data_IF_969830697868
#
_entry.id   IF_969830697868
#
_cell.length_a   1.000
_cell.length_b   1.000
_cell.length_c   1.000
_cell.angle_alpha   90.00
_cell.angle_beta   90.00
_cell.angle_gamma   90.00
#
_symmetry.space_group_name_H-M   'P 1'
#
loop_
_entity.id
_entity.type
_entity.pdbx_description
1 polymer ?
#
# COMPACT_ATOMS: atom_id res chain seq x y z
N UNK A 1 12.05 12.81 -20.99
CA UNK A 1 11.50 11.82 -21.95
C UNK A 1 11.71 10.45 -21.17
N UNK A 2 10.59 9.79 -21.50
CA UNK A 2 10.27 8.44 -21.32
C UNK A 2 11.27 7.39 -21.78
N UNK A 3 11.68 6.21 -21.53
CA UNK A 3 12.28 5.36 -22.66
C UNK A 3 11.87 4.09 -21.62
N UNK A 4 11.06 2.65 -22.16
CA UNK A 4 11.07 1.48 -21.53
C UNK A 4 12.72 0.94 -21.36
N UNK A 5 13.02 0.69 -19.71
CA UNK A 5 13.92 0.24 -19.32
C UNK A 5 14.06 -1.07 -19.78
N UNK A 6 15.57 -1.52 -20.03
CA UNK A 6 15.53 -3.50 -20.43
C UNK A 6 16.18 -3.81 -19.53
N UNK A 7 16.46 -5.10 -18.79
CA UNK A 7 17.63 -5.74 -17.70
C UNK A 7 18.52 -5.20 -17.67
N UNK A 8 19.54 -4.61 -18.43
CA UNK A 8 20.83 -4.02 -18.26
C UNK A 8 20.64 -2.91 -17.81
N UNK A 9 19.85 -2.16 -17.91
CA UNK A 9 19.71 -0.72 -17.49
C UNK A 9 19.57 -0.95 -16.10
N UNK A 10 18.42 -1.75 -15.45
CA UNK A 10 18.60 -2.24 -14.08
C UNK A 10 19.56 -2.29 -13.10
N UNK A 11 20.22 -3.22 -14.14
CA UNK A 11 21.84 -3.55 -13.33
C UNK A 11 23.02 -2.38 -13.83
N UNK A 12 22.59 -1.40 -14.27
CA UNK A 12 23.69 -0.07 -14.37
C UNK A 12 22.88 0.66 -13.58
N UNK A 13 21.70 1.24 -13.20
CA UNK A 13 20.92 1.89 -12.40
C UNK A 13 20.60 1.73 -11.06
N UNK A 14 20.72 0.21 -10.63
CA UNK A 14 19.80 0.13 -9.28
C UNK A 14 20.59 0.21 -8.05
N UNK A 15 22.14 0.94 -8.15
CA UNK A 15 22.35 1.21 -6.73
C UNK A 15 22.01 3.14 -6.72
N UNK A 16 21.95 3.66 -8.20
CA UNK A 16 21.14 4.85 -8.15
C UNK A 16 19.86 4.65 -7.68
N UNK A 17 19.24 3.79 -8.33
CA UNK A 17 17.48 3.94 -7.55
C UNK A 17 17.45 3.77 -6.42
N UNK A 18 17.88 2.81 -5.84
CA UNK A 18 18.14 2.15 -4.31
C UNK A 18 18.72 3.65 -3.26
N UNK A 19 19.55 4.78 -4.13
CA UNK A 19 19.88 5.62 -2.98
C UNK A 19 18.55 7.06 -3.24
N UNK A 20 18.26 6.69 -4.08
CA UNK A 20 17.06 7.68 -4.31
C UNK A 20 15.62 6.60 -3.27
N UNK A 21 15.85 5.98 -3.64
CA UNK A 21 14.62 5.36 -2.66
C UNK A 21 14.57 5.43 -1.17
N UNK A 22 15.94 5.45 -0.29
CA UNK A 22 16.07 5.80 0.53
C UNK A 22 15.73 7.17 1.06
N UNK A 23 15.31 7.85 0.58
CA UNK A 23 15.59 9.29 0.91
C UNK A 23 13.62 10.11 0.22
N UNK A 24 13.21 9.82 1.54
CA UNK A 24 11.32 10.21 1.52
C UNK A 24 11.10 11.61 0.80
N UNK A 25 12.12 12.31 0.69
CA UNK A 25 11.45 13.77 -0.02
C UNK A 25 11.41 13.51 -1.23
N UNK A 26 12.27 12.30 -2.08
CA UNK A 26 12.83 11.66 -3.36
C UNK A 26 11.91 10.75 -4.00
N UNK A 27 11.69 9.91 -3.38
CA UNK A 27 11.18 8.79 -3.41
C UNK A 27 9.31 8.82 -3.59
N UNK A 28 8.86 7.76 -4.25
CA UNK A 28 7.36 7.05 -4.05
C UNK A 28 7.46 6.08 -3.61
N UNK A 29 6.00 5.71 -3.38
CA UNK A 29 5.47 4.15 -2.73
C UNK A 29 6.86 3.09 -3.68
N UNK A 30 7.48 2.21 -3.25
CA UNK A 30 6.90 1.57 -1.61
C UNK A 30 8.05 1.04 -0.76
N UNK A 31 8.90 2.14 -0.86
CA UNK A 31 10.56 1.65 -0.21
C UNK A 31 10.04 1.47 0.98
N UNK A 32 9.49 1.34 2.14
CA UNK A 32 9.29 0.99 3.43
C UNK A 32 7.74 0.26 3.29
N UNK A 33 7.00 0.55 2.45
CA UNK A 33 5.30 0.03 2.72
C UNK A 33 5.42 -1.39 2.68
N UNK A 34 6.42 -2.02 1.66
CA UNK A 34 5.86 -3.79 1.24
C UNK A 34 7.14 -4.10 2.13
N UNK A 35 7.50 -3.64 3.50
CA UNK A 35 8.52 -4.54 4.45
C UNK A 35 9.83 -4.26 3.41
N UNK A 36 10.25 -3.84 2.94
CA UNK A 36 11.12 -3.54 2.14
C UNK A 36 12.37 -2.68 2.71
N UNK A 37 13.21 -3.40 3.78
CA UNK A 37 14.12 -3.02 4.26
C UNK A 37 15.55 -2.96 4.32
N UNK A 38 16.04 -3.75 3.22
CA UNK A 38 17.48 -4.07 2.35
C UNK A 38 17.42 -3.67 1.33
N UNK A 39 18.38 -3.62 0.73
CA UNK A 39 18.91 -3.22 -0.96
C UNK A 39 18.54 -4.72 -1.20
N UNK A 40 18.96 -5.71 -0.85
CA UNK A 40 18.53 -6.83 -1.33
C UNK A 40 16.95 -7.16 -2.15
N UNK A 41 16.20 -7.07 -1.11
CA UNK A 41 14.62 -6.93 -1.39
C UNK A 41 14.36 -5.70 -1.97
N UNK A 42 14.77 -4.64 -1.97
CA UNK A 42 14.96 -3.65 -2.84
C UNK A 42 15.03 -3.87 -4.75
N UNK A 43 16.44 -4.76 -4.32
CA UNK A 43 16.42 -5.16 -6.24
C UNK A 43 16.01 -5.71 -6.68
N UNK A 44 15.25 -7.04 -5.35
CA UNK A 44 14.33 -8.03 -6.00
C UNK A 44 13.12 -7.09 -6.29
N UNK A 45 13.16 -6.49 -5.54
CA UNK A 45 11.25 -5.59 -6.04
C UNK A 45 11.64 -4.86 -7.46
N UNK A 46 12.56 -4.53 -7.22
CA UNK A 46 12.55 -3.64 -9.29
C UNK A 46 12.66 -4.65 -9.65
N UNK A 47 13.50 -6.20 -9.82
CA UNK A 47 13.39 -7.22 -11.39
C UNK A 47 12.22 -7.22 -11.24
N UNK A 48 10.90 -7.43 -9.78
CA UNK A 48 9.35 -8.07 -10.34
C UNK A 48 9.22 -7.10 -10.99
N UNK A 49 9.24 -6.13 -11.69
CA UNK A 49 8.94 -5.40 -12.78
C UNK A 49 9.02 -5.99 -14.54
N UNK A 50 9.46 -6.48 -14.16
CA UNK A 50 9.94 -7.49 -15.40
C UNK A 50 9.44 -8.80 -15.39
N UNK A 51 8.86 -9.66 -14.37
CA UNK A 51 8.61 -10.51 -13.73
C UNK A 51 7.06 -11.36 -14.49
N UNK A 52 6.31 -10.09 -14.41
CA UNK A 52 5.08 -9.51 -14.93
C UNK A 52 4.54 -9.12 -16.13
N UNK A 53 3.29 -9.90 -16.49
CA UNK A 53 2.80 -9.07 -17.74
C UNK A 53 2.39 -7.49 -18.01
N UNK A 54 1.95 -7.48 -16.69
CA UNK A 54 1.08 -6.48 -16.21
C UNK A 54 1.91 -5.29 -15.26
N UNK A 55 3.12 -5.44 -15.59
CA UNK A 55 4.33 -4.59 -14.73
C UNK A 55 5.28 -3.53 -15.47
N UNK A 56 6.11 -2.67 -15.72
CA UNK A 56 7.24 -2.08 -16.26
C UNK A 56 8.29 -1.55 -15.71
N UNK A 57 8.97 -0.89 -16.12
CA UNK A 57 9.80 0.19 -15.66
C UNK A 57 10.35 0.89 -16.76
N UNK A 58 10.12 2.55 -17.00
CA UNK A 58 10.53 3.60 -17.39
C UNK A 58 11.89 4.14 -16.98
N UNK A 59 12.59 4.99 -17.58
CA UNK A 59 13.67 5.62 -17.02
C UNK A 59 13.44 6.65 -17.70
N UNK A 60 13.45 7.90 -16.96
CA UNK A 60 13.02 9.17 -16.81
C UNK A 60 14.39 9.54 -17.24
N UNK A 61 14.92 10.34 -18.62
CA UNK A 61 16.47 10.93 -18.98
C UNK A 61 15.73 12.46 -19.57
N UNK A 62 16.46 13.29 -18.99
CA UNK A 62 16.89 14.63 -19.09
C UNK A 62 18.53 14.92 -19.86
N UNK A 63 18.30 15.65 -20.59
CA UNK A 63 20.00 16.13 -21.24
C UNK A 63 20.74 14.84 -21.54
N UNK A 64 20.13 14.08 -22.05
CA UNK A 64 20.65 12.64 -22.65
C UNK A 64 21.12 11.70 -21.20
N UNK A 65 21.00 12.28 -19.80
CA UNK A 65 21.16 11.72 -18.16
C UNK A 65 20.01 11.04 -18.22
N UNK A 66 20.26 9.71 -17.61
CA UNK A 66 19.29 8.89 -16.62
C UNK A 66 19.18 9.62 -15.35
N UNK A 67 18.09 10.24 -15.29
CA UNK A 67 17.66 11.08 -14.05
C UNK A 67 16.59 10.27 -13.33
N UNK A 68 15.91 9.29 -13.30
CA UNK A 68 15.44 8.36 -12.67
C UNK A 68 14.69 7.17 -13.05
N UNK A 69 13.90 6.37 -12.61
CA UNK A 69 13.18 5.50 -12.94
C UNK A 69 11.76 5.33 -12.05
N UNK A 70 10.82 4.92 -13.00
CA UNK A 70 9.36 4.89 -12.59
C UNK A 70 9.26 3.13 -12.84
N UNK A 71 8.38 2.69 -12.01
CA UNK A 71 8.13 1.11 -11.75
C UNK A 71 6.60 1.30 -11.59
N UNK A 72 5.82 0.70 -12.49
CA UNK A 72 4.27 0.99 -12.36
C UNK A 72 3.52 -0.76 -12.78
N UNK A 73 2.36 -0.78 -12.00
CA UNK A 73 1.51 -1.76 -12.58
C UNK A 73 -0.08 -1.43 -12.84
N UNK A 74 -0.38 -2.39 -13.49
CA UNK A 74 -1.52 -2.48 -14.12
C UNK A 74 -2.67 -3.46 -13.87
N UNK A 75 -3.73 -3.41 -13.69
CA UNK A 75 -5.04 -4.42 -13.99
C UNK A 75 -5.85 -3.74 -15.38
N UNK A 76 -5.96 -4.46 -15.82
CA UNK A 76 -6.21 -4.15 -17.27
C UNK A 76 -8.08 -4.67 -17.01
N UNK A 77 -8.52 -5.29 -16.36
CA UNK A 77 -10.12 -5.91 -15.89
C UNK A 77 -10.63 -4.34 -15.05
N UNK A 78 -9.57 -4.24 -14.54
CA UNK A 78 -10.44 -2.74 -13.65
C UNK A 78 -9.77 -1.72 -13.71
N UNK A 79 -9.42 -0.93 -15.33
CA UNK A 79 -8.54 -0.10 -15.50
C UNK A 79 -7.83 0.77 -14.48
N UNK A 80 -7.03 0.05 -13.83
CA UNK A 80 -6.54 0.08 -12.43
C UNK A 80 -5.18 0.36 -13.37
N UNK A 81 -3.79 1.33 -12.80
CA UNK A 81 -3.02 1.45 -12.89
C UNK A 81 -2.14 2.24 -11.76
N UNK A 82 -1.18 1.92 -10.77
CA UNK A 82 -0.44 2.58 -9.85
C UNK A 82 1.37 2.50 -10.17
N UNK A 83 1.76 3.57 -9.65
CA UNK A 83 2.92 3.13 -9.73
C UNK A 83 3.42 2.46 -8.22
N UNK A 84 4.38 1.73 -8.40
CA UNK A 84 4.42 0.91 -7.60
C UNK A 84 6.45 1.13 -7.00
N UNK A 85 6.81 2.31 -7.96
CA UNK A 85 8.31 3.09 -7.97
C UNK A 85 8.26 4.51 -8.06
N UNK A 86 9.27 5.31 -7.76
CA UNK A 86 8.97 6.60 -8.66
C UNK A 86 10.36 7.27 -7.64
N UNK A 87 11.89 7.02 -8.26
CA UNK A 87 12.75 7.26 -8.04
C UNK A 87 13.21 8.33 -8.96
N UNK A 88 13.27 9.59 -8.54
CA UNK A 88 13.82 10.77 -9.47
C UNK A 88 14.58 11.82 -8.71
N UNK A 89 15.87 11.88 -9.38
CA UNK A 89 16.95 13.12 -9.20
C UNK A 89 17.20 14.06 -9.63
N UNK A 90 16.21 14.55 -10.76
CA UNK A 90 15.89 15.63 -11.67
C UNK A 90 14.92 16.38 -11.22
N UNK A 91 14.13 16.91 -12.20
CA UNK A 91 12.78 17.12 -12.38
C UNK A 91 11.87 16.61 -12.14
N UNK A 92 11.33 16.77 -10.98
CA UNK A 92 10.30 15.79 -10.33
C UNK A 92 9.00 15.75 -11.21
N UNK A 93 8.88 17.62 -11.51
CA UNK A 93 7.20 17.80 -12.31
C UNK A 93 7.30 17.25 -13.72
N UNK A 94 8.59 17.75 -14.27
CA UNK A 94 8.66 17.15 -15.66
C UNK A 94 8.59 15.68 -15.86
N UNK A 95 8.75 14.54 -14.64
CA UNK A 95 8.74 13.36 -14.67
C UNK A 95 7.33 12.85 -14.33
N UNK A 96 6.88 13.67 -13.48
CA UNK A 96 5.28 13.14 -13.20
C UNK A 96 4.43 13.61 -14.80
N UNK A 97 4.54 15.09 -15.24
CA UNK A 97 3.72 15.45 -16.67
C UNK A 97 3.93 14.23 -17.88
N UNK A 98 5.75 14.23 -17.75
CA UNK A 98 5.39 13.10 -18.85
C UNK A 98 5.29 11.64 -18.42
N UNK A 99 5.13 11.07 -17.50
CA UNK A 99 4.40 9.76 -16.62
C UNK A 99 3.01 9.90 -16.89
N UNK A 100 2.00 11.01 -16.85
CA UNK A 100 0.48 11.40 -16.93
C UNK A 100 0.48 11.53 -18.82
N UNK A 101 1.39 12.01 -19.43
CA UNK A 101 1.10 12.04 -21.04
C UNK A 101 1.36 10.19 -21.44
N UNK A 102 2.37 9.77 -20.91
CA UNK A 102 2.62 8.56 -21.41
C UNK A 102 1.42 7.88 -20.83
N UNK A 103 0.78 7.57 -19.95
CA UNK A 103 -0.28 6.91 -19.49
C UNK A 103 -1.62 7.07 -20.28
N UNK A 104 -1.93 8.66 -20.86
CA UNK A 104 -2.90 9.14 -21.13
C UNK A 104 -2.83 8.33 -22.67
N UNK A 105 -1.52 8.21 -23.16
CA UNK A 105 -1.23 7.57 -24.45
C UNK A 105 -1.80 6.09 -24.70
N UNK A 106 -0.95 5.40 -23.92
CA UNK A 106 -1.04 4.27 -23.13
C UNK A 106 -1.99 2.90 -23.13
N UNK A 107 -2.84 4.13 -22.19
CA UNK A 107 -3.41 3.27 -20.98
C UNK A 107 -5.17 4.48 -20.81
N UNK A 108 -5.77 4.52 -21.89
CA UNK A 108 -6.52 5.60 -21.82
C UNK A 108 -7.99 5.04 -21.32
N UNK A 109 -8.43 6.07 -20.34
CA UNK A 109 -9.65 4.98 -19.84
C UNK A 109 -9.47 4.47 -18.42
N UNK A 110 -7.99 4.84 -18.11
CA UNK A 110 -7.40 4.14 -16.70
C UNK A 110 -7.75 5.37 -15.47
N UNK A 111 -7.67 4.58 -14.52
CA UNK A 111 -7.42 5.64 -13.02
C UNK A 111 -5.88 5.08 -12.76
N UNK A 112 -5.13 6.50 -12.56
CA UNK A 112 -3.54 6.10 -12.65
C UNK A 112 -3.41 6.90 -10.93
N UNK A 113 -2.84 5.57 -9.86
CA UNK A 113 -2.85 6.26 -8.92
C UNK A 113 -1.05 6.72 -8.50
N UNK A 114 -1.09 7.62 -7.82
CA UNK A 114 0.17 7.61 -7.21
C UNK A 114 0.79 8.22 -5.43
N UNK A 115 1.02 6.76 -5.31
CA UNK A 115 1.39 6.98 -3.86
C UNK A 115 2.94 7.56 -3.12
N UNK A 116 3.16 8.78 -2.39
CA UNK A 116 4.15 9.15 -1.97
C UNK A 116 3.84 9.46 -0.33
N UNK A 117 5.32 9.30 -0.21
CA UNK A 117 5.39 10.10 1.66
C UNK A 117 5.13 11.21 1.79
N UNK A 118 4.30 12.15 3.01
CA UNK A 118 3.97 13.68 2.65
C UNK A 118 5.20 14.13 2.91
N UNK A 119 6.56 13.83 2.50
CA UNK A 119 7.90 14.45 3.04
C UNK A 119 8.19 14.92 1.63
N UNK A 120 7.97 14.06 0.30
CA UNK A 120 8.13 14.60 -0.83
C UNK A 120 7.00 15.66 -1.57
N UNK A 121 6.90 16.79 -1.05
CA UNK A 121 6.59 18.06 -1.52
C UNK A 121 6.54 18.58 -3.00
N UNK A 122 7.72 18.14 -3.71
CA UNK A 122 7.81 18.18 -5.11
C UNK A 122 6.81 17.29 -5.57
N UNK A 123 6.63 16.07 -5.78
CA UNK A 123 6.11 15.10 -6.30
C UNK A 123 4.48 15.47 -6.04
N UNK A 124 4.13 15.71 -4.68
CA UNK A 124 2.56 16.44 -4.06
C UNK A 124 2.55 17.64 -4.70
N UNK A 125 3.29 18.13 -4.69
CA UNK A 125 3.01 19.70 -5.74
C UNK A 125 3.09 19.53 -7.43
N UNK A 126 3.20 18.84 -8.07
CA UNK A 126 3.40 18.38 -9.60
C UNK A 126 1.79 17.86 -9.63
N UNK A 127 1.79 16.83 -9.06
CA UNK A 127 0.61 15.75 -8.81
C UNK A 127 -0.59 17.40 -8.54
N UNK A 128 -0.57 18.35 -7.72
CA UNK A 128 -1.37 19.17 -7.80
C UNK A 128 -1.48 20.10 -9.35
N UNK A 129 -0.68 20.67 -9.20
CA UNK A 129 -0.05 21.20 -10.50
C UNK A 129 -0.97 20.49 -11.77
N UNK A 130 -0.88 19.64 -12.09
CA UNK A 130 -1.41 18.22 -13.32
C UNK A 130 -2.81 18.02 -12.71
N UNK A 131 -3.67 18.48 -11.67
CA UNK A 131 -4.71 18.37 -11.27
C UNK A 131 -5.27 16.90 -10.96
N UNK A 132 -4.41 16.32 -10.37
CA UNK A 132 -4.30 14.93 -9.64
C UNK A 132 -5.44 15.08 -8.41
N UNK A 133 -6.50 14.58 -7.98
CA UNK A 133 -6.96 14.23 -6.94
C UNK A 133 -6.88 13.97 -5.49
N UNK A 134 -6.58 14.26 -4.35
CA UNK A 134 -6.16 13.33 -3.64
C UNK A 134 -7.14 13.20 -2.71
N UNK A 135 -7.19 11.44 -2.69
CA UNK A 135 -8.28 10.36 -2.26
C UNK A 135 -7.70 9.79 -0.98
N UNK A 136 -6.12 10.26 -0.65
CA UNK A 136 -6.04 9.09 0.76
C UNK A 136 -5.17 10.27 1.88
N UNK A 137 -5.28 10.46 3.00
CA UNK A 137 -4.28 10.67 3.95
C UNK A 137 -4.02 9.77 5.08
N UNK A 138 -2.84 9.08 5.13
CA UNK A 138 -2.93 7.89 5.82
C UNK A 138 -1.15 7.63 6.69
N UNK A 139 -1.00 7.21 7.98
CA UNK A 139 -0.25 6.97 8.59
C UNK A 139 0.47 5.91 7.86
N UNK A 140 1.89 5.34 7.25
CA UNK A 140 2.32 3.93 6.86
C UNK A 140 2.91 3.46 7.83
N UNK A 141 2.05 2.72 8.97
CA UNK A 141 2.36 1.80 10.17
C UNK A 141 3.30 0.88 9.74
N UNK A 142 4.34 -0.02 10.51
CA UNK A 142 4.88 -1.02 9.92
C UNK A 142 5.39 -1.68 11.77
N UNK A 143 4.50 -2.91 11.66
CA UNK A 143 4.91 -3.80 13.03
C UNK A 143 5.80 -4.93 12.57
N UNK A 144 6.94 -4.92 13.24
CA UNK A 144 7.89 -6.22 13.29
C UNK A 144 7.78 -6.90 14.24
N UNK A 145 7.20 -8.57 13.23
CA UNK A 145 6.54 -10.01 14.40
C UNK A 145 7.97 -10.58 14.71
N UNK A 146 9.03 -10.35 14.79
CA UNK A 146 10.15 -11.05 15.24
C UNK A 146 9.92 -10.97 17.00
N UNK A 147 9.92 -10.37 17.76
CA UNK A 147 9.72 -10.02 19.48
C UNK A 147 8.63 -9.97 19.75
N UNK A 148 7.52 -10.13 19.06
CA UNK A 148 5.65 -10.31 19.29
C UNK A 148 5.75 -11.73 19.91
N UNK A 149 5.19 -11.72 21.18
CA UNK A 149 4.92 -12.64 21.27
C UNK A 149 2.93 -13.13 21.52
N UNK A 150 2.69 -14.55 20.99
CA UNK A 150 1.00 -14.89 20.64
C UNK A 150 0.17 -14.66 21.93
N UNK A 151 -0.71 -14.01 21.97
CA UNK A 151 -1.39 -14.10 23.02
C UNK A 151 -3.14 -14.74 23.01
N UNK A 152 -2.38 -15.88 23.96
CA UNK A 152 -3.64 -16.98 23.83
C UNK A 152 -5.17 -17.03 24.02
N UNK A 153 -5.57 -15.85 24.68
CA UNK A 153 -7.21 -15.92 24.41
C UNK A 153 -7.70 -14.09 23.91
N UNK A 154 -8.30 -14.57 23.02
CA UNK A 154 -8.73 -13.10 22.65
C UNK A 154 -10.47 -13.26 22.58
N UNK A 155 -10.91 -12.90 24.22
CA UNK A 155 -12.08 -12.80 24.00
C UNK A 155 -12.78 -12.06 23.15
N UNK A 156 -14.31 -13.51 22.66
CA UNK A 156 -15.40 -12.54 21.67
C UNK A 156 -14.35 -12.41 20.05
N UNK A 157 -13.43 -12.64 19.77
CA UNK A 157 -12.29 -12.17 18.62
C UNK A 157 -12.67 -13.67 17.88
N UNK A 158 -13.64 -13.85 16.90
CA UNK A 158 -13.98 -15.17 16.09
C UNK A 158 -13.34 -14.65 14.54
N UNK A 159 -12.83 -15.96 14.05
CA UNK A 159 -12.36 -15.70 12.17
C UNK A 159 -13.30 -15.87 11.68
N UNK A 160 -13.50 -15.02 10.27
CA UNK A 160 -14.53 -15.36 9.76
C UNK A 160 -14.25 -16.20 8.33
N UNK A 161 -15.03 -16.97 8.50
CA UNK A 161 -15.38 -17.56 7.11
C UNK A 161 -16.81 -18.17 5.98
N UNK A 162 -16.74 -18.70 5.17
CA UNK A 162 -17.87 -18.99 4.37
C UNK A 162 -19.51 -18.78 5.34
N UNK A 163 -19.31 -19.35 6.49
CA UNK A 163 -20.64 -19.63 7.10
C UNK A 163 -20.93 -18.19 7.85
N UNK A 164 -20.06 -17.54 8.34
CA UNK A 164 -20.18 -16.27 9.10
C UNK A 164 -19.97 -14.81 7.68
N UNK A 165 -19.73 -14.93 6.77
CA UNK A 165 -19.03 -13.92 5.64
C UNK A 165 -20.19 -12.61 6.32
N UNK A 166 -21.86 -12.91 5.83
CA UNK A 166 -22.66 -12.36 5.79
C UNK A 166 -22.44 -11.08 7.04
N UNK A 167 -21.86 -11.43 8.28
CA UNK A 167 -22.04 -10.68 9.28
C UNK A 167 -20.80 -9.50 9.35
N UNK A 168 -20.10 -10.10 8.59
CA UNK A 168 -18.87 -8.80 7.78
C UNK A 168 -18.94 -8.34 6.92
N UNK A 169 -20.11 -9.01 6.06
CA UNK A 169 -20.60 -8.24 5.02
C UNK A 169 -21.63 -6.89 5.65
N UNK A 170 -22.10 -7.46 6.85
CA UNK A 170 -23.03 -6.72 7.47
C UNK A 170 -22.76 -5.32 8.55
N UNK A 171 -21.59 -5.26 8.98
CA UNK A 171 -20.67 -4.37 10.08
C UNK A 171 -20.16 -3.53 9.04
N UNK A 172 -19.08 -4.16 7.92
CA UNK A 172 -18.33 -2.98 6.88
C UNK A 172 -19.09 -2.43 6.27
N UNK A 173 -19.09 -1.17 6.12
CA UNK A 173 -19.37 -0.26 5.18
C UNK A 173 -19.06 0.01 4.23
N UNK A 174 -19.79 -0.84 3.27
CA UNK A 174 -19.23 -1.04 1.83
C UNK A 174 -18.89 0.76 1.38
N UNK A 175 -17.32 0.96 1.13
CA UNK A 175 -17.50 2.41 0.13
C UNK A 175 -17.49 2.18 -1.27
N UNK A 176 -17.81 3.25 -1.74
CA UNK A 176 -18.02 2.94 -3.47
C UNK A 176 -16.61 3.11 -4.32
N UNK A 177 -15.74 3.82 -3.13
CA UNK A 177 -14.47 3.91 -3.90
C UNK A 177 -13.34 3.16 -3.61
N UNK A 178 -13.54 1.96 -2.62
CA UNK A 178 -12.85 1.06 -2.13
C UNK A 178 -12.70 -0.13 -3.21
N UNK A 179 -11.45 -0.30 -3.61
CA UNK A 179 -11.04 -1.62 -4.80
C UNK A 179 -11.61 -2.61 -4.18
N UNK A 180 -11.36 -3.21 -2.46
CA UNK A 180 -11.26 -4.07 -2.25
C UNK A 180 -13.37 -4.55 -1.46
N UNK A 181 -14.04 -4.35 -2.41
CA UNK A 181 -15.10 -4.76 -1.87
C UNK A 181 -15.75 -6.25 -1.61
N UNK A 182 -16.71 -5.92 -0.89
CA UNK A 182 -17.22 -7.63 0.08
C UNK A 182 -17.30 -8.26 -0.72
N UNK A 183 -17.82 -8.57 -2.04
CA UNK A 183 -17.87 -9.00 -3.24
C UNK A 183 -16.47 -9.83 -3.51
N UNK A 184 -15.64 -9.02 -4.14
CA UNK A 184 -13.82 -9.29 -4.57
C UNK A 184 -13.37 -10.10 -3.22
N UNK A 185 -13.26 -9.96 -1.81
CA UNK A 185 -13.23 -10.27 -0.86
C UNK A 185 -13.73 -11.77 -0.73
N UNK A 186 -15.05 -11.81 -1.01
CA UNK A 186 -15.51 -13.63 -0.68
C UNK A 186 -15.18 -14.29 -1.75
N UNK A 187 -15.17 -13.78 -3.23
CA UNK A 187 -14.79 -14.59 -4.17
C UNK A 187 -13.14 -15.34 -3.78
N UNK A 188 -12.38 -14.61 -3.25
CA UNK A 188 -10.46 -14.82 -2.89
C UNK A 188 -11.22 -14.89 -0.96
N UNK A 189 -11.94 -15.53 -0.42
CA UNK A 189 -11.93 -15.75 0.98
C UNK A 189 -10.77 -16.02 1.72
N UNK A 190 -10.14 -17.85 1.13
CA UNK A 190 -9.52 -18.03 1.57
C UNK A 190 -7.79 -17.73 1.50
N UNK A 191 -7.64 -16.72 0.58
CA UNK A 191 -6.34 -15.45 0.53
C UNK A 191 -6.25 -14.41 1.86
N UNK A 192 -7.39 -14.53 2.16
CA UNK A 192 -7.74 -13.46 3.43
C UNK A 192 -7.76 -13.98 4.72
N UNK A 193 -7.06 -12.63 6.06
CA UNK A 193 -7.20 -13.13 7.42
C UNK A 193 -8.23 -12.31 8.03
N UNK A 194 -9.62 -12.48 8.11
CA UNK A 194 -10.51 -11.63 8.44
C UNK A 194 -11.01 -12.12 9.88
N UNK A 195 -11.20 -11.17 10.95
CA UNK A 195 -11.79 -10.91 11.93
C UNK A 195 -13.01 -10.04 12.56
N UNK A 196 -13.92 -11.40 13.50
CA UNK A 196 -14.92 -10.01 14.04
C UNK A 196 -14.58 -10.04 15.22
N UNK A 197 -14.63 -9.19 16.06
CA UNK A 197 -15.00 -8.91 17.94
C UNK A 197 -16.27 -8.56 18.08
N UNK A 198 -16.49 -9.85 18.71
CA UNK A 198 -18.04 -9.60 18.98
C UNK A 198 -18.11 -9.16 20.74
N UNK A 199 -19.33 -8.44 20.95
CA UNK A 199 -19.78 -8.50 22.60
C UNK A 199 -20.83 -8.28 22.59
N UNK A 200 -21.78 -9.46 23.63
CA UNK A 200 -22.79 -9.38 23.63
C UNK A 200 -23.57 -10.24 22.69
N UNK A 201 -22.72 -11.26 21.56
CA UNK A 201 -23.45 -11.89 20.70
C UNK A 201 -23.68 -10.95 19.29
N UNK A 202 -22.90 -9.68 19.54
CA UNK A 202 -22.75 -8.76 18.86
C UNK A 202 -21.48 -8.00 17.75
N UNK A 203 -21.58 -8.41 16.73
CA UNK A 203 -20.30 -7.64 16.24
C UNK A 203 -19.78 -6.27 16.26
N UNK A 204 -18.98 -5.80 16.94
CA UNK A 204 -18.71 -4.60 17.26
C UNK A 204 -17.53 -3.99 16.42
N UNK A 205 -16.36 -4.41 15.79
CA UNK A 205 -15.75 -4.22 15.10
C UNK A 205 -14.60 -5.57 14.28
N UNK A 206 -14.53 -5.12 13.24
CA UNK A 206 -14.06 -6.22 11.79
C UNK A 206 -12.18 -5.18 11.65
N UNK A 207 -11.91 -6.77 10.78
CA UNK A 207 -10.32 -6.10 10.43
C UNK A 207 -10.10 -7.16 9.13
N UNK A 208 -9.66 -7.03 7.82
CA UNK A 208 -9.49 -7.51 7.37
C UNK A 208 -7.68 -7.45 6.51
N UNK A 209 -6.81 -8.54 6.45
CA UNK A 209 -5.62 -8.39 6.23
C UNK A 209 -5.47 -9.33 5.17
N UNK A 210 -4.65 -9.47 4.46
CA UNK A 210 -3.94 -10.35 3.20
C UNK A 210 -2.54 -9.85 2.82
N UNK A 211 -1.49 -10.86 3.07
CA UNK A 211 -0.10 -10.91 2.81
C UNK A 211 0.54 -10.09 3.42
N UNK A 212 -0.07 -9.91 4.63
CA UNK A 212 1.07 -8.66 5.84
C UNK A 212 0.67 -7.43 5.84
N UNK A 213 -0.68 -7.29 5.31
CA UNK A 213 -1.20 -5.86 4.50
C UNK A 213 -2.44 -6.13 5.63
N UNK A 214 -2.79 -4.82 6.40
CA UNK A 214 -4.15 -4.52 6.91
C UNK A 214 -4.77 -3.86 5.79
N UNK A 215 -5.73 -4.03 4.72
CA UNK A 215 -6.80 -3.35 4.50
C UNK A 215 -7.88 -2.08 4.79
N UNK A 216 -8.55 -2.58 5.70
CA UNK A 216 -9.14 -2.16 6.19
C UNK A 216 -9.86 -2.71 7.57
N UNK A 217 -10.13 -1.54 8.46
CA UNK A 217 -10.46 -2.40 9.96
C UNK A 217 -11.80 -0.89 9.97
N UNK A 218 -12.73 -1.71 10.68
CA UNK A 218 -13.73 -0.86 10.87
C UNK A 218 -14.65 -1.45 12.74
N UNK A 219 -15.55 -0.39 12.43
CA UNK A 219 -16.17 -0.29 13.81
C UNK A 219 -17.84 -0.21 13.76
N UNK A 220 -18.73 -1.10 14.41
CA UNK A 220 -19.92 -0.47 13.99
C UNK A 220 -20.21 0.86 14.27
N UNK A 221 -19.99 1.24 15.49
CA UNK A 221 -20.68 2.99 15.47
C UNK A 221 -19.22 3.76 15.38
N UNK A 222 -18.17 3.85 16.21
CA UNK A 222 -16.99 4.76 16.52
C UNK A 222 -15.92 4.04 16.82
N UNK A 223 -15.08 4.57 16.69
CA UNK A 223 -13.65 4.10 16.96
C UNK A 223 -13.49 3.67 18.87
N UNK A 224 -12.92 2.13 18.91
CA UNK A 224 -12.72 1.85 20.30
C UNK A 224 -11.04 1.38 20.10
N UNK A 225 -10.01 2.12 21.32
CA UNK A 225 -8.76 1.79 21.21
C UNK A 225 -8.93 0.18 21.25
N UNK A 226 -9.76 -0.02 22.53
CA UNK A 226 -9.86 -1.56 22.63
C UNK A 226 -9.77 -3.19 21.67
N UNK A 227 -11.14 -2.40 21.05
CA UNK A 227 -11.44 -3.51 20.03
C UNK A 227 -10.54 -3.37 19.09
N UNK A 228 -9.99 -2.26 18.14
CA UNK A 228 -8.49 -1.76 17.44
C UNK A 228 -7.86 -2.96 18.13
N UNK A 229 -7.25 -2.86 19.50
CA UNK A 229 -6.04 -3.60 19.89
C UNK A 229 -6.49 -5.12 19.92
N UNK A 230 -7.74 -5.54 20.29
CA UNK A 230 -7.89 -6.69 20.11
C UNK A 230 -7.81 -7.45 18.46
N UNK A 231 -8.21 -6.67 17.63
CA UNK A 231 -8.43 -7.30 16.20
C UNK A 231 -7.53 -7.31 15.71
N UNK A 232 -6.27 -6.25 15.89
CA UNK A 232 -4.82 -6.23 15.43
C UNK A 232 -3.90 -7.34 16.19
N UNK A 233 -3.97 -7.35 17.43
CA UNK A 233 -3.38 -8.81 17.90
C UNK A 233 -4.03 -9.97 17.27
N UNK A 234 -5.16 -10.29 17.10
CA UNK A 234 -5.52 -11.23 16.09
C UNK A 234 -4.92 -11.37 14.85
N UNK A 235 -4.69 -10.62 14.08
CA UNK A 235 -4.18 -10.53 12.98
C UNK A 235 -2.14 -10.82 13.10
N UNK A 236 -2.00 -10.38 13.85
CA UNK A 236 -0.44 -10.10 14.93
C UNK A 236 -0.15 -11.62 15.00
N UNK A 237 -1.34 -12.22 16.04
CA UNK A 237 -1.26 -14.03 15.92
C UNK A 237 -1.21 -14.96 15.13
N UNK A 238 -2.37 -14.42 14.10
CA UNK A 238 -2.35 -15.26 12.74
C UNK A 238 -0.87 -15.47 11.79
N UNK A 239 -0.64 -14.01 11.34
CA UNK A 239 0.92 -13.67 10.66
C UNK A 239 2.17 -14.44 11.38
N UNK A 240 2.43 -14.16 12.72
CA UNK A 240 3.27 -15.16 13.16
C UNK A 240 3.19 -16.66 13.33
N UNK A 241 2.25 -16.99 13.50
CA UNK A 241 2.01 -18.82 12.90
C UNK A 241 1.94 -19.14 11.58
N UNK A 242 1.93 -18.47 10.85
CA UNK A 242 2.17 -18.00 9.39
C UNK A 242 3.76 -17.98 9.13
N UNK A 243 4.67 -17.81 9.82
CA UNK A 243 6.02 -17.35 10.07
C UNK A 243 5.96 -16.26 9.11
N UNK A 244 5.29 -14.86 9.14
CA UNK A 244 5.49 -13.80 8.57
C UNK A 244 6.40 -13.02 9.33
N UNK A 245 7.10 -12.02 8.49
CA UNK A 245 8.24 -11.12 9.71
C UNK A 245 7.40 -9.95 10.13
N UNK A 246 6.39 -9.18 9.09
CA UNK A 246 6.05 -8.06 9.64
C UNK A 246 4.66 -7.72 8.84
N UNK A 247 3.95 -6.98 9.81
CA UNK A 247 2.70 -6.19 9.17
C UNK A 247 2.50 -4.94 8.68
N UNK A 248 1.89 -3.89 7.48
CA UNK A 248 1.93 -3.08 7.38
C UNK A 248 0.59 -2.94 7.42
N UNK A 249 0.38 -1.55 7.85
CA UNK A 249 -0.91 -0.80 7.62
C UNK A 249 -0.99 0.75 7.62
N UNK A 250 -2.01 1.08 6.60
CA UNK A 250 -2.40 2.47 6.03
C UNK A 250 -3.26 3.10 7.08
N UNK A 251 -2.93 3.49 8.18
CA UNK A 251 -3.29 3.75 9.55
C UNK A 251 -3.85 4.93 9.16
N UNK A 252 -5.38 5.68 9.68
CA UNK A 252 -5.91 6.83 10.35
C UNK A 252 -5.79 7.49 11.27
N UNK A 253 -5.66 8.59 11.43
CA UNK A 253 -5.10 9.99 12.31
C UNK A 253 -5.46 9.28 13.61
N UNK A 254 -7.15 8.87 13.60
CA UNK A 254 -7.68 8.97 14.88
C UNK A 254 -7.62 7.46 15.56
N UNK A 255 -6.95 6.24 14.87
CA UNK A 255 -6.40 4.98 15.15
C UNK A 255 -4.87 4.97 15.47
N UNK A 256 -4.17 5.76 15.07
CA UNK A 256 -2.57 6.08 15.23
C UNK A 256 -2.24 6.03 16.60
N UNK A 257 -2.52 6.77 17.75
CA UNK A 257 -2.11 6.13 18.83
C UNK A 257 -1.48 4.82 19.58
N UNK A 258 -3.24 4.32 19.23
CA UNK A 258 -3.29 2.90 19.92
C UNK A 258 -2.32 1.80 18.92
N UNK A 259 -2.45 2.30 17.86
CA UNK A 259 -1.35 1.41 16.67
C UNK A 259 0.23 1.30 17.34
N UNK A 260 0.76 2.89 17.98
CA UNK A 260 1.87 3.01 18.30
C UNK A 260 1.79 1.98 19.67
N UNK A 261 1.05 2.59 20.86
CA UNK A 261 0.67 1.35 22.18
C UNK A 261 1.03 0.02 21.53
N UNK A 262 0.26 -0.80 20.68
CA UNK A 262 0.51 -2.43 20.31
C UNK A 262 1.99 -2.26 19.85
N UNK A 263 2.98 -1.06 19.63
CA UNK A 263 4.30 -1.06 19.10
C UNK A 263 4.76 -1.12 17.33
N UNK A 264 3.74 -0.36 16.72
CA UNK A 264 3.56 -0.70 15.74
C UNK A 264 4.69 1.32 15.26
N UNK A 265 5.43 1.26 14.55
CA UNK A 265 6.50 2.15 14.03
C UNK A 265 5.68 3.13 12.52
N UNK A 266 5.58 4.41 13.16
CA UNK A 266 5.32 4.71 12.11
C UNK A 266 6.18 4.63 10.81
N UNK A 267 6.56 4.79 9.92
CA UNK A 267 7.50 4.86 8.99
C UNK A 267 7.68 6.25 8.17
N UNK A 268 6.04 6.70 7.91
CA UNK A 268 5.59 7.99 6.83
C UNK A 268 4.69 8.39 7.10
N UNK A 269 4.26 9.47 6.71
CA UNK A 269 3.04 10.34 6.53
C UNK A 269 2.72 9.91 5.18
N UNK A 270 2.01 9.30 4.61
CA UNK A 270 1.56 9.27 3.21
C UNK A 270 0.04 9.33 2.74
N UNK A 271 -0.07 9.71 1.41
CA UNK A 271 -0.70 10.61 0.62
C UNK A 271 -1.17 10.02 -0.71
N UNK A 272 -2.02 9.50 -0.98
CA UNK A 272 -2.44 9.07 -2.60
C UNK A 272 -3.35 10.47 -3.44
N UNK A 273 -2.53 9.90 -4.27
CA UNK A 273 -3.45 10.67 -5.29
C UNK A 273 -4.17 9.93 -6.39
N UNK A 274 -5.15 10.66 -7.29
CA UNK A 274 -5.83 9.98 -8.39
C UNK A 274 -5.56 10.92 -9.58
N UNK A 275 -5.38 10.20 -10.41
CA UNK A 275 -6.25 10.81 -12.01
C UNK A 275 -6.24 9.88 -13.11
N UNK A 276 -7.63 10.38 -13.39
CA UNK A 276 -8.55 9.64 -14.92
C UNK A 276 -7.83 9.87 -16.18
N UNK A 277 -7.35 9.37 -16.76
CA UNK A 277 -6.28 9.32 -18.13
C UNK A 277 -7.34 9.21 -19.28
#
# INVERSE_FOLDING_TARGET
>A
MLIRATKSDIEKYMDFAYSLATDQTRSGYPLFSDGISTKAQFIKHLWSGFEGKDSDILLFVSDEKVEGLIQYFYIEKDCYLQINGFYISGDTEQAITEFIEYTRENFAGYSLYFGFPKKNARAIKALQNNGCELVEESYHDLFILENFVVQSELAGIAKVTESNFSEFRKIRKTDEYTYWTSDRIYETLKDWSIYLLYRDETAEGYICARNGEIFDLGYRDKFNGNTYKALVTAILNELKAQGRTHLIFFNEAESQPAALEIGFQCVAEYVLYVKNV
#
